data_IF_664657389601
#
_entry.id   IF_664657389601
#
_cell.length_a   1.000
_cell.length_b   1.000
_cell.length_c   1.000
_cell.angle_alpha   90.00
_cell.angle_beta   90.00
_cell.angle_gamma   90.00
#
_symmetry.space_group_name_H-M   'P 1'
#
loop_
_entity.id
_entity.type
_entity.pdbx_description
1 polymer ?
#
# COMPACT_ATOMS: atom_id res chain seq x y z
N UNK A 1 19.85 -23.88 4.02
CA UNK A 1 19.05 -23.85 2.74
C UNK A 1 17.95 -24.57 2.84
N UNK A 2 17.22 -25.33 4.01
CA UNK A 2 16.16 -26.19 4.58
C UNK A 2 15.53 -25.29 5.40
N UNK A 3 15.65 -23.88 5.90
CA UNK A 3 14.47 -23.56 6.05
C UNK A 3 13.62 -22.21 5.56
N UNK A 4 13.73 -22.52 4.39
CA UNK A 4 13.16 -21.31 3.37
C UNK A 4 12.04 -23.03 2.63
N UNK A 5 11.94 -23.79 2.31
CA UNK A 5 10.80 -24.63 1.97
C UNK A 5 9.81 -25.00 2.71
N UNK A 6 9.88 -24.59 4.54
CA UNK A 6 9.08 -24.90 5.86
C UNK A 6 8.05 -23.70 5.50
N UNK A 7 8.49 -22.64 5.48
CA UNK A 7 7.24 -21.53 5.59
C UNK A 7 6.13 -21.43 4.84
N UNK A 8 6.33 -21.88 3.12
CA UNK A 8 6.22 -21.82 2.41
C UNK A 8 4.30 -22.99 2.23
N UNK A 9 4.79 -24.35 3.11
CA UNK A 9 3.90 -25.01 3.05
C UNK A 9 2.77 -25.02 4.14
N UNK A 10 2.86 -23.98 5.06
CA UNK A 10 1.94 -23.64 6.19
C UNK A 10 0.54 -22.24 5.39
N UNK A 11 1.26 -21.80 4.24
CA UNK A 11 0.37 -20.91 3.76
C UNK A 11 -0.65 -20.84 2.69
N UNK A 12 -0.99 -21.89 2.64
CA UNK A 12 -2.16 -22.64 1.62
C UNK A 12 -3.26 -22.15 2.21
N UNK A 13 -3.53 -22.31 3.52
CA UNK A 13 -4.78 -21.61 4.69
C UNK A 13 -4.74 -20.62 5.02
N UNK A 14 -3.37 -19.52 4.75
CA UNK A 14 -3.46 -18.25 5.38
C UNK A 14 -4.16 -17.18 5.15
N UNK A 15 -5.32 -16.61 5.78
CA UNK A 15 -5.88 -15.51 5.52
C UNK A 15 -4.72 -14.07 5.17
N UNK A 16 -4.64 -14.22 4.06
CA UNK A 16 -3.43 -13.02 3.88
C UNK A 16 -3.74 -11.88 3.59
N UNK A 17 -5.01 -11.40 3.36
CA UNK A 17 -6.31 -10.71 3.16
C UNK A 17 -6.46 -9.36 4.45
N UNK A 18 -6.57 -10.44 5.68
CA UNK A 18 -7.13 -9.73 7.14
C UNK A 18 -5.92 -9.60 7.95
N UNK A 19 -4.93 -10.44 7.27
CA UNK A 19 -3.59 -10.52 8.33
C UNK A 19 -3.03 -9.42 7.77
N UNK A 20 -3.04 -9.14 6.59
CA UNK A 20 -1.81 -7.92 5.68
C UNK A 20 -3.04 -6.97 6.54
N UNK A 21 -4.20 -6.54 6.51
CA UNK A 21 -5.11 -5.28 6.55
C UNK A 21 -5.18 -4.87 8.39
N UNK A 22 -5.39 -5.71 9.41
CA UNK A 22 -5.02 -6.19 10.00
C UNK A 22 -3.66 -4.66 11.03
N UNK A 23 -2.42 -5.62 9.90
CA UNK A 23 -0.57 -5.25 10.05
C UNK A 23 -0.71 -3.57 9.84
N UNK A 24 -1.31 -3.53 8.38
CA UNK A 24 -1.60 -1.66 7.85
C UNK A 24 -1.72 -1.04 8.91
N UNK A 25 -3.31 -1.37 9.80
CA UNK A 25 -4.16 -0.92 10.73
C UNK A 25 -3.15 -0.56 12.12
N UNK A 26 -2.24 -1.55 12.70
CA UNK A 26 -1.72 -1.60 13.26
C UNK A 26 -0.54 -0.36 13.58
N UNK A 27 0.26 -0.69 12.20
CA UNK A 27 1.32 0.57 11.62
C UNK A 27 1.21 1.86 11.40
N UNK A 28 -0.75 1.90 11.37
CA UNK A 28 -1.20 3.37 11.35
C UNK A 28 -1.21 3.85 12.53
N UNK A 29 -2.06 2.98 13.62
CA UNK A 29 -1.98 3.43 14.92
C UNK A 29 -0.81 3.51 15.86
N UNK A 30 0.40 2.76 15.56
CA UNK A 30 1.73 3.31 15.80
C UNK A 30 2.03 4.40 15.24
N UNK A 31 2.06 4.35 13.69
CA UNK A 31 1.82 6.03 13.59
C UNK A 31 1.55 7.12 14.04
N UNK A 32 0.22 7.05 14.61
CA UNK A 32 -0.29 8.24 15.26
C UNK A 32 -0.43 8.38 16.24
N UNK A 33 0.50 7.10 17.43
CA UNK A 33 0.85 7.10 18.33
C UNK A 33 2.38 8.20 19.06
N UNK A 34 2.73 8.32 17.14
CA UNK A 34 4.13 8.66 16.89
C UNK A 34 5.32 7.99 17.48
N UNK A 35 4.60 6.37 17.58
CA UNK A 35 5.72 5.50 17.39
C UNK A 35 6.86 5.08 16.26
N UNK A 36 7.66 4.65 16.52
CA UNK A 36 8.72 4.30 15.01
C UNK A 36 7.71 2.69 14.62
N UNK A 37 8.41 2.33 13.29
CA UNK A 37 7.90 1.05 13.18
C UNK A 37 9.39 0.10 13.03
N UNK A 38 9.99 -1.25 13.97
CA UNK A 38 11.36 -1.92 13.86
C UNK A 38 11.43 -2.23 12.23
N UNK A 39 12.80 -2.66 11.94
CA UNK A 39 12.87 -2.95 10.48
C UNK A 39 12.06 -4.05 9.71
N UNK A 40 11.81 -5.17 10.70
CA UNK A 40 11.23 -6.29 10.65
C UNK A 40 9.48 -6.08 10.38
N UNK A 41 8.92 -4.99 10.85
CA UNK A 41 7.40 -4.53 10.60
C UNK A 41 8.16 -3.58 9.23
N UNK A 42 8.77 -2.81 9.17
CA UNK A 42 8.81 -2.42 7.68
C UNK A 42 8.73 -3.70 6.74
N UNK A 43 9.90 -4.42 6.83
CA UNK A 43 9.56 -5.31 5.83
C UNK A 43 8.82 -6.32 5.68
N UNK A 44 7.80 -6.48 6.23
CA UNK A 44 6.88 -7.51 6.11
C UNK A 44 5.36 -6.69 5.50
N UNK A 45 5.22 -5.23 6.24
CA UNK A 45 4.52 -4.40 5.22
C UNK A 45 5.13 -4.60 4.04
N UNK A 46 6.35 -4.23 3.66
CA UNK A 46 6.55 -4.49 2.38
C UNK A 46 5.94 -5.71 1.38
N UNK A 47 6.44 -6.59 2.03
CA UNK A 47 5.89 -7.57 1.60
C UNK A 47 4.11 -7.77 1.14
N UNK A 48 3.64 -7.22 2.68
CA UNK A 48 1.94 -7.71 2.63
C UNK A 48 1.23 -6.51 1.28
N UNK A 49 2.11 -4.95 1.13
CA UNK A 49 1.38 -4.42 0.31
C UNK A 49 1.83 -4.97 -1.42
N UNK A 50 2.58 -6.15 -1.45
CA UNK A 50 2.36 -6.80 -2.79
C UNK A 50 1.65 -7.26 -2.92
N UNK A 51 0.56 -7.54 -2.40
CA UNK A 51 -0.79 -8.31 -2.44
C UNK A 51 -2.20 -6.84 -2.92
N UNK A 52 -2.60 -6.98 -4.21
CA UNK A 52 -3.09 -6.00 -4.32
C UNK A 52 -4.43 -5.41 -3.88
N UNK A 53 -5.30 -6.69 -3.31
CA UNK A 53 -5.97 -6.47 -2.31
C UNK A 53 -5.91 -5.83 -1.03
N UNK A 54 -4.86 -6.15 -0.21
CA UNK A 54 -4.23 -5.64 1.22
C UNK A 54 -4.05 -3.91 0.76
N UNK A 55 -2.95 -3.94 -0.22
CA UNK A 55 -2.86 -1.91 -0.71
C UNK A 55 -4.04 -1.42 -1.17
N UNK A 56 -5.22 -1.87 -1.46
CA UNK A 56 -6.74 -1.40 -1.78
C UNK A 56 -7.02 -1.04 -0.67
N UNK A 57 -7.33 -2.25 0.02
CA UNK A 57 -7.65 -2.32 1.20
C UNK A 57 -7.04 -1.19 2.61
N UNK A 58 -5.98 -0.55 2.11
CA UNK A 58 -4.84 0.12 2.62
C UNK A 58 -5.61 1.87 2.82
N UNK A 59 -6.31 1.85 1.48
CA UNK A 59 -7.02 2.94 1.21
C UNK A 59 -8.26 3.12 1.80
N UNK A 60 -8.93 1.95 2.07
CA UNK A 60 -10.25 1.97 2.87
C UNK A 60 -10.64 2.79 4.68
N UNK A 61 -8.92 2.82 5.02
CA UNK A 61 -8.90 3.09 6.11
C UNK A 61 -8.54 4.94 6.26
N UNK A 62 -8.47 5.54 5.49
CA UNK A 62 -8.39 7.14 4.85
C UNK A 62 -9.63 7.64 5.73
N UNK A 63 -9.39 8.64 6.63
CA UNK A 63 -10.29 9.28 6.84
C UNK A 63 -10.71 8.18 8.39
N UNK A 64 -10.59 7.45 8.69
CA UNK A 64 -10.37 6.86 10.26
C UNK A 64 -9.02 7.06 10.66
N UNK A 65 -7.99 7.90 10.24
CA UNK A 65 -6.59 8.44 10.46
C UNK A 65 -6.79 9.99 9.90
N UNK A 66 -5.89 10.44 10.54
CA UNK A 66 -5.46 11.68 9.76
C UNK A 66 -4.75 11.69 8.36
N UNK A 67 -4.66 12.32 8.25
CA UNK A 67 -4.37 12.63 6.46
C UNK A 67 -2.87 12.14 7.01
N UNK A 68 -2.19 13.19 7.84
CA UNK A 68 -0.54 13.49 8.36
C UNK A 68 0.03 12.04 8.55
N UNK A 69 -0.87 11.22 9.03
CA UNK A 69 -0.65 9.97 9.91
C UNK A 69 -0.47 8.72 8.44
N UNK A 70 -0.83 8.98 7.61
CA UNK A 70 -1.20 8.07 6.28
C UNK A 70 0.02 8.29 5.65
N UNK A 71 0.39 10.06 4.87
CA UNK A 71 1.60 10.49 4.50
C UNK A 71 2.94 9.81 5.03
N UNK A 72 2.89 10.04 6.56
CA UNK A 72 3.94 9.56 7.30
C UNK A 72 4.29 8.05 7.23
N UNK A 73 3.14 7.42 7.05
CA UNK A 73 3.68 5.64 7.65
C UNK A 73 3.83 5.91 5.82
N UNK A 74 3.17 6.34 4.56
CA UNK A 74 3.70 5.70 3.49
C UNK A 74 5.04 6.27 2.90
N UNK A 75 5.94 7.67 3.39
CA UNK A 75 6.92 8.23 3.72
C UNK A 75 7.79 6.69 4.60
N UNK A 76 7.69 6.65 5.51
CA UNK A 76 8.51 5.79 6.08
C UNK A 76 8.84 4.27 5.26
N UNK A 77 7.53 3.93 4.71
CA UNK A 77 7.90 2.59 4.14
C UNK A 77 8.40 2.67 2.60
N UNK A 78 8.28 4.08 1.95
CA UNK A 78 8.98 4.00 0.66
C UNK A 78 10.48 4.39 1.04
N UNK A 79 10.69 4.62 2.03
CA UNK A 79 12.04 5.29 1.61
C UNK A 79 12.95 3.81 2.66
N UNK A 80 12.08 2.54 3.39
CA UNK A 80 12.84 1.66 3.79
C UNK A 80 12.80 0.61 3.85
N UNK A 81 11.46 0.01 3.07
CA UNK A 81 11.31 -1.36 2.27
C UNK A 81 12.64 -1.59 1.58
N UNK A 82 12.36 -2.49 1.45
CA UNK A 82 13.55 -2.89 0.55
C UNK A 82 13.23 -2.77 -1.01
N UNK A 83 14.22 -1.98 -1.96
CA UNK A 83 13.66 -1.44 -3.09
C UNK A 83 12.77 -1.43 -3.83
N UNK A 84 13.02 -3.30 -4.08
CA UNK A 84 11.92 -3.74 -4.97
C UNK A 84 10.16 -3.74 -4.61
N UNK A 85 10.69 -3.63 -3.07
CA UNK A 85 8.91 -3.78 -2.39
C UNK A 85 8.50 -2.21 -2.20
N UNK A 86 9.21 -0.78 -3.20
CA UNK A 86 8.72 0.36 -3.19
C UNK A 86 7.63 0.79 -3.65
N UNK A 87 7.18 0.22 -4.63
CA UNK A 87 6.32 0.55 -5.60
C UNK A 87 4.52 0.46 -4.79
N UNK A 88 3.94 -0.39 -3.93
CA UNK A 88 3.18 -0.41 -3.61
C UNK A 88 2.63 0.91 -2.57
N UNK A 89 3.86 1.02 -1.31
CA UNK A 89 3.62 2.00 -0.51
C UNK A 89 4.31 3.76 -1.06
N UNK A 90 4.58 3.36 -2.04
CA UNK A 90 5.13 5.03 -3.68
C UNK A 90 3.41 5.46 -3.81
N UNK A 91 3.07 4.30 -4.52
CA UNK A 91 1.68 4.64 -4.77
C UNK A 91 0.51 4.60 -3.89
N UNK A 92 0.63 4.47 -2.57
CA UNK A 92 -0.39 4.87 -1.24
C UNK A 92 0.07 6.71 -1.40
N UNK A 93 1.52 6.84 -1.21
CA UNK A 93 2.23 8.20 -0.82
C UNK A 93 1.40 9.46 -2.02
N UNK A 94 1.63 8.71 -3.23
CA UNK A 94 1.09 9.53 -4.28
C UNK A 94 0.14 9.89 -4.24
N UNK A 95 -0.75 8.97 -3.68
CA UNK A 95 -2.53 8.91 -3.73
C UNK A 95 -2.95 9.37 -2.61
N UNK A 96 -2.15 9.77 -0.80
CA UNK A 96 -2.52 10.75 -0.29
C UNK A 96 -2.68 12.26 -0.66
N UNK A 97 -0.88 12.32 -1.55
CA UNK A 97 -0.30 13.59 -2.00
C UNK A 97 -1.73 14.19 -3.07
N UNK A 98 -1.75 13.79 -3.53
CA UNK A 98 -2.64 14.55 -4.64
C UNK A 98 -4.44 14.66 -4.06
N UNK A 99 -5.01 13.43 -3.60
CA UNK A 99 -6.27 14.13 -2.49
C UNK A 99 -5.61 15.75 -1.68
N UNK A 100 -4.54 15.27 -0.87
CA UNK A 100 -4.46 16.82 -0.18
C UNK A 100 -3.86 17.64 -0.63
N UNK A 101 -3.17 17.84 -2.19
CA UNK A 101 -2.66 19.10 -3.08
C UNK A 101 -1.42 19.34 -2.91
N UNK A 102 -0.93 17.83 -2.44
CA UNK A 102 0.72 18.63 -2.67
C UNK A 102 1.15 17.57 -3.97
N UNK A 103 0.84 18.52 -4.87
CA UNK A 103 1.02 17.99 -6.20
C UNK A 103 2.84 17.43 -6.03
N UNK A 104 3.28 18.61 -5.84
CA UNK A 104 5.12 17.88 -6.01
C UNK A 104 5.52 16.15 -5.43
N UNK A 105 5.38 16.39 -4.33
CA UNK A 105 5.30 15.02 -3.55
C UNK A 105 4.00 13.67 -4.24
N UNK A 106 3.11 14.09 -4.45
CA UNK A 106 2.53 13.49 -5.79
C UNK A 106 3.40 12.81 -6.59
N UNK A 107 3.82 13.62 -7.44
CA UNK A 107 4.94 13.44 -8.43
C UNK A 107 6.09 12.67 -7.96
N UNK A 108 7.04 13.04 -7.60
CA UNK A 108 8.06 12.42 -6.88
C UNK A 108 7.65 10.39 -6.17
N UNK A 109 6.25 10.78 -5.88
CA UNK A 109 6.00 9.75 -5.26
C UNK A 109 5.44 8.32 -6.55
N UNK A 110 4.88 9.00 -7.48
CA UNK A 110 4.78 8.18 -8.88
C UNK A 110 5.71 7.60 -9.38
N UNK A 111 6.79 8.65 -9.41
CA UNK A 111 8.45 8.22 -10.24
C UNK A 111 8.78 7.42 -9.23
N UNK A 112 8.70 7.53 -8.10
CA UNK A 112 9.26 6.23 -6.95
C UNK A 112 8.58 5.00 -7.42
N UNK A 113 7.48 5.03 -7.47
CA UNK A 113 6.79 3.94 -7.57
C UNK A 113 7.01 3.10 -9.21
N UNK A 114 7.09 3.77 -10.21
CA UNK A 114 7.40 3.76 -11.59
C UNK A 114 9.10 3.18 -11.77
N UNK A 115 9.71 4.18 -11.06
CA UNK A 115 11.13 3.42 -10.94
C UNK A 115 11.04 2.12 -11.02
N UNK A 116 10.51 1.36 -10.17
CA UNK A 116 10.75 0.07 -9.21
C UNK A 116 9.60 -0.84 -10.16
N UNK A 117 8.47 -0.56 -10.34
CA UNK A 117 7.76 -0.85 -11.72
C UNK A 117 7.04 -0.12 -12.68
N UNK A 118 7.79 -0.09 -13.91
CA UNK A 118 6.97 0.92 -14.60
C UNK A 118 5.60 0.89 -15.50
N UNK A 119 4.83 -0.54 -15.01
CA UNK A 119 3.89 -0.55 -15.46
C UNK A 119 2.71 -0.80 -13.94
N UNK A 120 3.10 -0.32 -12.98
CA UNK A 120 2.16 -0.31 -11.71
C UNK A 120 1.11 0.25 -11.63
N UNK A 121 -0.18 -0.14 -11.96
CA UNK A 121 -1.23 0.24 -12.57
C UNK A 121 -1.51 1.34 -11.82
N UNK A 122 -1.71 1.61 -10.13
CA UNK A 122 -2.10 3.09 -9.63
C UNK A 122 -1.27 3.91 -9.61
N UNK A 123 -0.03 4.08 -9.87
CA UNK A 123 0.59 4.88 -10.02
C UNK A 123 0.33 5.39 -11.43
N UNK A 124 0.49 4.70 -12.07
CA UNK A 124 -0.29 4.76 -13.50
C UNK A 124 -1.35 5.89 -13.93
N UNK A 125 -2.07 5.61 -12.79
CA UNK A 125 -3.70 6.16 -12.52
C UNK A 125 -3.36 7.08 -12.39
N UNK A 126 -2.25 7.06 -11.25
CA UNK A 126 -2.25 9.12 -10.50
C UNK A 126 -1.71 9.78 -11.54
N UNK A 127 -0.59 9.43 -12.01
CA UNK A 127 0.51 10.16 -13.35
C UNK A 127 -1.16 10.50 -14.01
N UNK A 128 -1.56 9.80 -14.74
CA UNK A 128 -2.49 10.23 -15.54
C UNK A 128 -3.65 11.25 -15.08
N UNK A 129 -4.26 11.26 -13.83
CA UNK A 129 -4.67 12.20 -13.36
C UNK A 129 -3.72 13.17 -12.93
N UNK A 130 -2.94 13.88 -12.43
CA UNK A 130 -2.21 14.72 -12.29
C UNK A 130 -1.54 15.36 -13.92
N UNK A 131 -1.40 14.77 -14.73
CA UNK A 131 -0.94 15.16 -16.12
C UNK A 131 -2.03 15.85 -16.87
N UNK A 132 -2.97 15.45 -16.91
CA UNK A 132 -4.86 15.81 -16.71
C UNK A 132 -5.31 17.26 -15.59
N UNK A 133 -4.62 17.60 -14.83
CA UNK A 133 -4.29 18.54 -13.84
C UNK A 133 -6.09 18.07 -12.87
N UNK A 134 -6.45 17.00 -12.47
CA UNK A 134 -7.00 16.56 -11.65
C UNK A 134 -7.48 17.44 -10.32
N UNK A 135 -8.39 17.96 -10.04
CA UNK A 135 -8.44 18.83 -8.86
C UNK A 135 -8.10 17.89 -7.14
N UNK A 136 -7.66 18.31 -6.82
CA UNK A 136 -7.46 17.42 -5.60
C UNK A 136 -8.67 17.20 -4.77
N UNK A 137 -9.88 17.84 -5.21
CA UNK A 137 -10.94 17.46 -4.52
C UNK A 137 -11.91 16.22 -4.77
N UNK A 138 -11.48 16.10 -6.43
CA UNK A 138 -12.06 15.01 -7.20
C UNK A 138 -11.42 13.87 -6.59
N UNK A 139 -10.65 13.61 -6.28
CA UNK A 139 -9.89 12.61 -5.69
C UNK A 139 -10.22 12.59 -4.01
N UNK A 140 -10.07 13.71 -3.24
CA UNK A 140 -10.68 13.56 -1.55
C UNK A 140 -12.42 13.33 -1.71
N UNK A 141 -12.93 13.54 -3.12
CA UNK A 141 -14.29 12.85 -2.84
C UNK A 141 -14.57 11.57 -3.12
N UNK A 142 -13.76 10.87 -3.77
CA UNK A 142 -13.53 9.48 -3.70
C UNK A 142 -14.02 9.21 -2.63
N UNK A 143 -15.23 8.01 -2.25
CA UNK A 143 -15.52 7.50 -0.95
C UNK A 143 -15.01 5.66 -0.57
N UNK A 144 -13.36 6.17 -0.53
CA UNK A 144 -12.31 4.88 -0.41
C UNK A 144 -12.79 3.82 1.07
N UNK A 145 -13.35 4.23 2.05
CA UNK A 145 -13.97 3.83 3.25
C UNK A 145 -15.15 2.81 2.13
N UNK A 146 -16.15 3.31 1.59
CA UNK A 146 -17.14 2.83 1.12
C UNK A 146 -16.91 1.56 0.13
N UNK A 147 -15.71 1.14 -0.27
CA UNK A 147 -14.73 0.37 -1.12
C UNK A 147 -15.12 -0.71 -0.22
N UNK A 148 -15.02 -1.21 1.03
CA UNK A 148 -14.41 -1.85 2.30
C UNK A 148 -15.11 -3.05 1.92
N UNK A 149 -16.23 -3.79 2.05
CA UNK A 149 -16.87 -4.82 2.00
C UNK A 149 -16.87 -5.37 0.52
N UNK A 150 -16.86 -4.31 -0.66
CA UNK A 150 -16.39 -4.91 -1.73
C UNK A 150 -14.94 -5.59 -2.17
N UNK A 151 -14.33 -4.79 -1.10
CA UNK A 151 -12.43 -4.89 -1.37
C UNK A 151 -12.57 -6.93 -0.85
N UNK A 152 -13.30 -6.81 0.72
CA UNK A 152 -13.16 -7.80 1.24
C UNK A 152 -13.89 -9.09 0.43
N UNK A 153 -15.16 -8.64 -0.12
CA UNK A 153 -15.82 -9.67 -1.13
C UNK A 153 -14.88 -10.17 -2.13
N UNK A 154 -14.41 -9.48 -2.75
CA UNK A 154 -13.55 -9.55 -4.05
C UNK A 154 -11.99 -10.73 -3.53
N UNK A 155 -11.43 -10.14 -2.31
CA UNK A 155 -10.39 -11.02 -2.01
C UNK A 155 -10.92 -12.62 -1.31
N UNK A 156 -11.75 -12.66 -0.95
CA UNK A 156 -12.47 -13.96 -0.66
C UNK A 156 -13.01 -15.05 -2.09
N UNK A 157 -13.04 -14.04 -3.00
CA UNK A 157 -13.68 -14.90 -4.49
C UNK A 157 -12.25 -14.48 -4.95
N UNK A 158 -11.16 -13.99 -4.71
CA UNK A 158 -10.09 -14.29 -5.79
C UNK A 158 -8.68 -14.13 -4.43
N UNK A 159 -8.53 -15.31 -3.91
CA UNK A 159 -7.26 -15.21 -2.92
C UNK A 159 -6.16 -15.27 -3.68
N UNK A 160 -5.74 -16.06 -4.69
CA UNK A 160 -4.84 -15.30 -5.63
C UNK A 160 -3.64 -14.08 -5.09
N UNK A 161 -5.28 -12.90 -5.71
CA UNK A 161 -5.01 -11.38 -5.43
C UNK A 161 -4.72 -10.77 -4.19
N UNK A 162 -4.81 -11.42 -3.13
CA UNK A 162 -4.85 -11.52 -1.84
C UNK A 162 -3.22 -11.72 -1.30
N UNK A 163 -2.80 -12.87 -2.28
CA UNK A 163 -1.46 -13.05 -1.61
C UNK A 163 -0.45 -12.14 -1.99
N UNK A 164 0.80 -12.42 -1.07
CA UNK A 164 1.78 -11.68 -1.43
C UNK A 164 2.78 -11.99 -2.92
N UNK A 165 3.64 -11.04 -4.02
CA UNK A 165 3.57 -11.14 -4.97
C UNK A 165 5.40 -11.10 -4.10
N UNK A 166 5.90 -11.58 -4.45
CA UNK A 166 7.41 -11.55 -4.12
C UNK A 166 8.37 -11.27 -5.70
N UNK A 167 9.39 -10.46 -5.33
CA UNK A 167 9.96 -10.03 -6.80
C UNK A 167 10.96 -11.04 -7.17
N UNK A 168 11.28 -10.98 -8.50
CA UNK A 168 11.78 -11.64 -9.09
C UNK A 168 13.12 -12.17 -9.17
N UNK A 169 13.74 -13.25 -8.34
CA UNK A 169 15.05 -13.71 -7.99
C UNK A 169 14.67 -13.86 -6.44
N UNK A 170 13.76 -13.77 -5.98
CA UNK A 170 13.76 -14.22 -4.41
C UNK A 170 13.37 -15.54 -4.16
#
# INVERSE_FOLDING_TARGET
>A
MLRRRSLLTDEEDRDWYHEGLTQVAAALDRTQAGQDLSADEVAWLGVRLSAIFVRDAAMTLIGRYDDDTHIRLWTQLTRRVEPDFAAPPAALLAFLALRTGDGPLARVAVERALSVDPRYSLAGLIRTALDCGLPPEAAAGMDCAGMADEIADKAAQCPDLARPVLPVGW
#
